data_IF_150188609963
#
_entry.id   IF_150188609963
#
_cell.length_a   1.000
_cell.length_b   1.000
_cell.length_c   1.000
_cell.angle_alpha   90.00
_cell.angle_beta   90.00
_cell.angle_gamma   90.00
#
_symmetry.space_group_name_H-M   'P 1'
#
loop_
_entity.id
_entity.type
_entity.pdbx_description
1 polymer ?
#
# COMPACT_ATOMS: atom_id res chain seq x y z
N UNK A 1 -24.53 -23.00 -8.78
CA UNK A 1 -24.24 -21.90 -8.28
C UNK A 1 -24.41 -21.29 -6.95
N UNK A 2 -26.01 -20.45 -7.10
CA UNK A 2 -26.45 -19.97 -6.28
C UNK A 2 -26.86 -20.71 -5.23
N UNK A 3 -27.12 -21.82 -4.95
CA UNK A 3 -28.16 -22.66 -3.74
C UNK A 3 -27.16 -23.40 -2.74
N UNK A 4 -25.52 -23.13 -3.25
CA UNK A 4 -24.52 -23.53 -2.02
C UNK A 4 -23.86 -22.55 -1.46
N UNK A 5 -24.11 -21.77 -1.38
CA UNK A 5 -23.45 -20.32 -0.80
C UNK A 5 -23.78 -20.06 0.43
N UNK A 6 -24.76 -20.24 0.11
CA UNK A 6 -25.89 -19.77 1.91
C UNK A 6 -25.38 -20.68 2.73
N UNK A 7 -25.15 -22.02 2.81
CA UNK A 7 -25.26 -22.91 3.57
C UNK A 7 -23.93 -22.71 5.14
N UNK A 8 -22.95 -21.62 4.38
CA UNK A 8 -21.77 -21.45 5.02
C UNK A 8 -22.04 -19.77 5.80
N UNK A 9 -23.03 -19.11 5.61
CA UNK A 9 -23.16 -18.10 6.89
C UNK A 9 -23.52 -18.19 8.06
N UNK A 10 -23.65 -19.23 8.39
CA UNK A 10 -23.56 -19.32 10.35
C UNK A 10 -22.55 -19.47 10.99
N UNK A 11 -21.48 -19.94 10.19
CA UNK A 11 -19.85 -20.14 10.50
C UNK A 11 -18.91 -19.23 10.84
N UNK A 12 -19.30 -18.06 9.97
CA UNK A 12 -17.92 -17.05 9.87
C UNK A 12 -18.80 -16.49 10.76
N UNK A 13 -19.46 -15.72 10.86
CA UNK A 13 -19.81 -14.78 11.68
C UNK A 13 -19.45 -15.04 13.25
N UNK A 14 -19.46 -16.35 13.78
CA UNK A 14 -19.27 -16.63 15.49
C UNK A 14 -17.98 -16.40 15.31
N UNK A 15 -17.21 -15.62 15.12
CA UNK A 15 -15.90 -16.61 15.38
C UNK A 15 -14.76 -14.78 15.93
N UNK A 16 -16.06 -13.65 15.33
CA UNK A 16 -15.28 -12.24 15.77
C UNK A 16 -15.42 -11.70 16.77
N UNK A 17 -15.99 -12.00 18.20
CA UNK A 17 -16.49 -11.21 18.99
C UNK A 17 -15.53 -10.63 19.69
N UNK A 18 -15.55 -9.01 19.91
CA UNK A 18 -14.96 -8.36 20.90
C UNK A 18 -15.15 -8.30 22.23
N UNK A 19 -14.35 -7.95 23.75
CA UNK A 19 -14.79 -7.90 25.07
C UNK A 19 -15.63 -6.36 25.20
N UNK A 20 -16.43 -6.50 26.39
CA UNK A 20 -16.79 -5.18 26.43
C UNK A 20 -16.80 -4.48 27.27
N UNK A 21 -15.50 -4.72 27.70
CA UNK A 21 -14.41 -3.17 28.50
C UNK A 21 -13.91 -2.19 27.04
N UNK A 22 -13.98 -2.85 25.91
CA UNK A 22 -12.86 -2.42 24.88
C UNK A 22 -14.57 -1.42 24.22
N UNK A 23 -15.66 -1.90 24.04
CA UNK A 23 -16.64 -1.08 22.99
C UNK A 23 -17.04 0.25 24.04
N UNK A 24 -16.92 0.33 25.31
CA UNK A 24 -17.25 1.58 26.35
C UNK A 24 -15.77 2.26 25.86
N UNK A 25 -14.54 2.63 25.28
CA UNK A 25 -13.87 3.21 25.25
C UNK A 25 -13.66 3.96 23.74
N UNK A 26 -14.16 2.90 22.49
CA UNK A 26 -14.53 3.14 21.75
C UNK A 26 -15.65 4.08 21.43
N UNK A 27 -17.16 3.91 22.15
CA UNK A 27 -18.24 5.12 22.22
C UNK A 27 -17.55 6.77 23.16
N UNK A 28 -16.16 6.50 23.70
CA UNK A 28 -16.13 8.23 24.24
C UNK A 28 -15.19 8.55 23.21
N UNK A 29 -14.75 8.21 22.39
CA UNK A 29 -13.82 8.40 21.10
C UNK A 29 -15.01 8.88 19.99
N UNK A 30 -15.99 8.18 19.93
CA UNK A 30 -16.92 8.26 18.51
C UNK A 30 -17.17 9.81 18.74
N UNK A 31 -17.75 9.96 19.89
CA UNK A 31 -18.10 11.69 20.62
C UNK A 31 -17.48 13.11 20.21
N UNK A 32 -16.17 12.48 20.06
CA UNK A 32 -14.99 13.52 19.84
C UNK A 32 -14.74 13.60 18.41
N UNK A 33 -15.08 12.73 17.56
CA UNK A 33 -14.71 12.83 16.14
C UNK A 33 -15.94 12.87 15.32
N UNK A 34 -17.03 13.16 15.74
CA UNK A 34 -18.90 13.35 14.89
C UNK A 34 -19.03 14.90 14.92
N UNK A 35 -17.66 16.15 14.44
CA UNK A 35 -18.01 16.99 14.42
C UNK A 35 -17.39 17.46 12.70
N UNK A 36 -17.37 16.22 11.47
CA UNK A 36 -16.92 16.41 10.31
C UNK A 36 -18.26 16.47 9.58
N UNK A 37 -18.94 17.33 9.13
CA UNK A 37 -20.19 17.33 8.21
C UNK A 37 -20.08 16.26 6.98
N UNK A 38 -21.19 15.59 6.32
CA UNK A 38 -21.28 14.74 5.35
C UNK A 38 -20.80 15.26 4.23
N UNK A 39 -19.66 14.32 3.57
CA UNK A 39 -18.48 14.80 2.43
C UNK A 39 -19.79 14.20 1.42
N UNK A 40 -19.60 14.53 0.78
CA UNK A 40 -20.05 14.14 -0.70
C UNK A 40 -19.45 12.89 -1.49
N UNK A 41 -19.40 11.88 -2.10
CA UNK A 41 -18.74 11.17 -2.58
C UNK A 41 -17.43 11.06 -3.62
N UNK A 42 -16.67 10.76 -3.90
CA UNK A 42 -15.32 11.43 -4.60
C UNK A 42 -16.17 10.49 -5.98
N UNK A 43 -15.41 10.85 -7.49
CA UNK A 43 -15.86 10.03 -8.63
C UNK A 43 -14.40 9.42 -8.41
N UNK A 44 -13.72 9.29 -7.60
CA UNK A 44 -12.61 8.31 -7.62
C UNK A 44 -12.58 7.42 -6.75
N UNK A 45 -13.17 6.41 -6.81
CA UNK A 45 -13.34 5.56 -4.86
C UNK A 45 -11.96 4.53 -5.04
N UNK A 46 -11.17 4.11 -3.78
CA UNK A 46 -10.56 2.69 -3.60
C UNK A 46 -11.72 1.54 -4.85
N UNK A 47 -10.54 0.74 -4.65
CA UNK A 47 -10.83 -0.47 -5.40
C UNK A 47 -11.60 -1.45 -4.58
N UNK A 48 -12.40 -1.47 -3.92
CA UNK A 48 -13.37 -2.11 -2.67
C UNK A 48 -14.73 -1.67 -3.38
N UNK A 49 -14.84 0.14 -3.49
CA UNK A 49 -15.85 0.86 -3.97
C UNK A 49 -15.85 0.30 -5.13
N UNK A 50 -15.01 0.51 -5.77
CA UNK A 50 -15.08 0.45 -7.72
C UNK A 50 -15.99 -0.56 -8.17
N UNK A 51 -15.25 -1.85 -7.20
CA UNK A 51 -15.76 -3.45 -7.88
C UNK A 51 -17.34 -3.34 -6.59
N UNK A 52 -17.74 -2.65 -5.73
CA UNK A 52 -18.93 -2.78 -5.17
C UNK A 52 -20.22 -1.76 -6.07
N UNK A 53 -19.60 -1.10 -6.71
CA UNK A 53 -20.28 0.25 -7.75
C UNK A 53 -20.81 -0.67 -9.08
N UNK A 54 -19.81 -1.51 -9.26
CA UNK A 54 -19.89 -2.34 -10.39
C UNK A 54 -20.94 -3.63 -10.09
N UNK A 55 -20.84 -4.08 -8.74
CA UNK A 55 -22.29 -5.00 -8.72
C UNK A 55 -20.85 -6.30 -8.76
N UNK A 56 -19.85 -6.42 -8.45
CA UNK A 56 -18.95 -7.66 -8.58
C UNK A 56 -18.33 -7.95 -7.66
N UNK A 57 -18.23 -6.48 -6.45
CA UNK A 57 -17.48 -6.69 -5.33
C UNK A 57 -17.75 -7.84 -4.40
N UNK A 58 -19.17 -8.54 -4.62
CA UNK A 58 -19.73 -9.92 -3.80
C UNK A 58 -18.76 -10.97 -4.28
N UNK A 59 -18.94 -10.93 -5.47
CA UNK A 59 -18.19 -12.12 -6.21
C UNK A 59 -16.95 -12.49 -6.07
N UNK A 60 -16.16 -11.16 -5.62
CA UNK A 60 -14.39 -11.36 -5.24
C UNK A 60 -14.37 -11.72 -4.03
N UNK A 61 -13.10 -12.72 -3.57
CA UNK A 61 -12.76 -12.60 -2.59
C UNK A 61 -11.68 -11.57 -1.96
N UNK A 62 -12.35 -10.95 -0.48
CA UNK A 62 -11.49 -9.30 -0.08
C UNK A 62 -12.36 -8.25 -1.23
N UNK A 63 -13.28 -8.52 -2.04
CA UNK A 63 -13.30 -7.63 -3.07
C UNK A 63 -12.50 -7.61 -4.69
N UNK A 64 -11.78 -8.29 -4.46
CA UNK A 64 -10.61 -7.78 -6.09
C UNK A 64 -10.34 -8.94 -5.85
N UNK A 65 -10.02 -9.98 -5.07
CA UNK A 65 -9.25 -11.45 -5.51
C UNK A 65 -10.65 -12.34 -6.12
N UNK A 66 -9.71 -12.72 -7.32
CA UNK A 66 -10.60 -13.91 -8.28
C UNK A 66 -10.06 -15.52 -7.33
N UNK A 67 -10.50 -16.21 -6.86
CA UNK A 67 -10.23 -17.44 -6.29
C UNK A 67 -10.21 -18.32 -7.28
N UNK A 68 -9.03 -19.44 -7.51
CA UNK A 68 -9.49 -20.48 -8.27
C UNK A 68 -9.93 -21.77 -7.07
N UNK A 69 -10.63 -22.62 -7.76
CA UNK A 69 -11.50 -23.68 -6.71
C UNK A 69 -11.02 -24.22 -5.75
N UNK A 70 -9.65 -24.40 -5.90
CA UNK A 70 -8.78 -25.34 -4.84
C UNK A 70 -8.34 -24.31 -3.50
N UNK A 71 -8.36 -22.80 -4.20
CA UNK A 71 -8.12 -22.14 -3.26
C UNK A 71 -9.22 -21.47 -2.22
N UNK A 72 -10.53 -21.79 -3.03
CA UNK A 72 -11.77 -21.55 -2.03
C UNK A 72 -12.07 -22.37 -1.19
N UNK A 73 -12.06 -23.46 -1.60
CA UNK A 73 -11.77 -25.19 -0.59
C UNK A 73 -10.47 -25.31 0.36
N UNK A 74 -9.39 -24.35 0.66
CA UNK A 74 -8.71 -24.28 1.62
C UNK A 74 -8.75 -23.61 2.38
N UNK A 75 -9.25 -21.70 1.94
CA UNK A 75 -9.61 -20.90 2.57
C UNK A 75 -10.90 -21.38 3.45
N UNK A 76 -11.56 -22.00 2.95
CA UNK A 76 -13.03 -22.40 3.72
C UNK A 76 -12.95 -23.61 4.52
N UNK A 77 -11.74 -24.37 4.29
CA UNK A 77 -11.69 -25.75 5.40
C UNK A 77 -10.62 -24.95 6.94
N UNK A 78 -10.15 -23.83 6.94
CA UNK A 78 -9.33 -23.27 8.09
C UNK A 78 -10.37 -23.59 8.96
N UNK A 79 -10.72 -24.14 9.81
CA UNK A 79 -10.62 -24.42 11.46
C UNK A 79 -10.18 -22.96 11.97
N UNK A 80 -10.99 -22.43 12.82
CA UNK A 80 -10.53 -21.25 13.60
C UNK A 80 -9.29 -21.26 15.10
N UNK A 81 -8.77 -22.31 14.62
CA UNK A 81 -7.33 -22.84 16.04
C UNK A 81 -6.15 -22.25 15.08
N UNK A 82 -5.66 -21.09 15.38
CA UNK A 82 -4.54 -20.65 14.65
C UNK A 82 -4.58 -20.13 12.93
N UNK A 83 -4.73 -18.81 12.54
CA UNK A 83 -4.88 -18.20 11.51
C UNK A 83 -3.58 -18.30 10.89
N UNK A 84 -3.85 -19.23 9.52
CA UNK A 84 -2.08 -19.89 8.86
C UNK A 84 -1.92 -18.41 8.39
N UNK A 85 -0.85 -18.33 7.57
CA UNK A 85 -0.30 -17.50 7.05
C UNK A 85 -0.96 -16.61 5.53
N UNK A 86 -1.83 -15.37 5.63
CA UNK A 86 -2.25 -14.72 4.78
C UNK A 86 -1.42 -13.05 3.82
N UNK A 87 -0.45 -13.05 3.90
CA UNK A 87 0.27 -11.85 3.12
C UNK A 87 1.04 -12.41 1.71
N UNK A 88 1.74 -13.17 1.76
CA UNK A 88 2.01 -14.41 0.86
C UNK A 88 1.80 -15.52 0.63
N UNK A 89 1.22 -15.94 -1.06
CA UNK A 89 0.82 -17.45 -0.64
C UNK A 89 1.20 -18.44 -0.58
N UNK A 90 1.28 -19.10 0.33
CA UNK A 90 2.56 -20.36 1.15
C UNK A 90 1.16 -21.44 0.96
N UNK A 91 0.60 -22.22 0.42
CA UNK A 91 -0.15 -23.50 0.11
C UNK A 91 0.55 -24.38 0.17
N UNK A 92 -0.59 -25.69 0.24
CA UNK A 92 0.12 -26.54 0.28
C UNK A 92 1.17 -26.89 -1.40
N UNK A 93 0.54 -26.15 -2.46
CA UNK A 93 1.05 -26.67 -3.81
C UNK A 93 2.23 -25.33 -3.71
N UNK A 94 2.63 -24.68 -2.92
CA UNK A 94 4.34 -23.94 -2.60
C UNK A 94 5.40 -24.74 -2.60
N UNK A 95 6.35 -24.59 -4.08
CA UNK A 95 6.12 -23.29 -4.57
C UNK A 95 5.45 -23.34 -6.09
N UNK A 96 4.74 -24.31 -6.10
CA UNK A 96 4.36 -24.28 -8.22
C UNK A 96 3.16 -23.39 -8.23
N UNK A 97 2.71 -22.30 -7.46
CA UNK A 97 1.97 -21.87 -8.06
C UNK A 97 3.00 -20.21 -7.60
N UNK A 98 4.15 -20.29 -7.64
CA UNK A 98 4.61 -19.26 -8.17
C UNK A 98 5.24 -19.26 -9.69
N UNK A 99 5.38 -17.74 -10.19
CA UNK A 99 5.99 -17.96 -11.88
C UNK A 99 6.99 -18.53 -11.87
N UNK A 100 7.47 -19.58 -12.50
CA UNK A 100 8.60 -20.62 -13.11
C UNK A 100 9.44 -19.67 -13.63
N UNK A 101 11.02 -20.08 -12.37
CA UNK A 101 12.25 -19.09 -13.03
C UNK A 101 11.75 -17.65 -12.25
N UNK A 102 10.55 -16.80 -12.22
CA UNK A 102 10.14 -15.61 -11.72
C UNK A 102 9.98 -14.81 -13.19
N UNK A 103 9.33 -15.35 -14.03
CA UNK A 103 9.19 -15.35 -15.43
C UNK A 103 7.79 -15.07 -15.62
N UNK A 104 7.22 -13.72 -16.04
CA UNK A 104 6.14 -13.35 -15.74
C UNK A 104 5.79 -13.11 -17.29
N UNK A 105 4.69 -14.34 -18.15
CA UNK A 105 4.52 -13.26 -19.24
C UNK A 105 2.98 -13.06 -19.57
N UNK A 106 3.10 -11.94 -19.90
CA UNK A 106 1.84 -11.36 -20.04
C UNK A 106 1.64 -10.74 -21.22
N UNK A 107 0.11 -10.36 -21.82
CA UNK A 107 -0.40 -10.19 -22.80
C UNK A 107 -1.80 -9.18 -22.82
N UNK A 108 -2.42 -8.80 -23.83
CA UNK A 108 -2.85 -7.86 -23.96
C UNK A 108 -4.52 -8.11 -24.61
N UNK A 109 -5.28 -7.98 -24.27
CA UNK A 109 -6.59 -8.29 -24.46
C UNK A 109 -7.44 -6.93 -25.69
N UNK A 110 -8.58 -7.14 -26.55
CA UNK A 110 -8.11 -6.21 -27.72
C UNK A 110 -8.99 -4.86 -27.36
N UNK A 111 -9.99 -5.16 -26.21
CA UNK A 111 -10.46 -4.05 -25.50
C UNK A 111 -9.57 -3.57 -24.75
N UNK A 112 -8.39 -3.23 -24.40
CA UNK A 112 -7.53 -2.96 -23.71
C UNK A 112 -6.98 -1.33 -24.49
N UNK A 113 -7.30 -0.54 -23.75
CA UNK A 113 -6.64 1.01 -24.41
C UNK A 113 -5.21 0.91 -24.30
N UNK A 114 -4.41 2.07 -25.07
CA UNK A 114 -2.83 1.92 -25.06
C UNK A 114 -2.71 2.59 -23.43
N UNK A 115 -3.37 3.52 -22.73
CA UNK A 115 -3.80 3.84 -21.58
C UNK A 115 -3.22 2.55 -20.51
N UNK A 116 -4.34 2.01 -20.72
CA UNK A 116 -4.41 0.71 -19.86
C UNK A 116 -2.79 0.06 -19.90
N UNK A 117 -2.70 -0.25 -21.43
CA UNK A 117 -1.28 -1.23 -21.32
C UNK A 117 0.21 -0.46 -20.51
N UNK A 118 -0.10 1.14 -20.76
CA UNK A 118 1.05 1.47 -20.53
C UNK A 118 0.98 1.64 -18.36
N UNK A 119 -0.39 1.84 -18.04
CA UNK A 119 -0.15 1.48 -16.67
C UNK A 119 -0.35 0.07 -16.18
N UNK A 120 -0.21 -0.62 -16.85
CA UNK A 120 0.56 -2.29 -16.44
C UNK A 120 1.81 -2.23 -16.90
N UNK A 121 2.01 -1.80 -17.47
CA UNK A 121 3.87 -1.89 -18.01
C UNK A 121 4.55 -1.02 -17.38
N UNK A 122 3.76 0.05 -16.51
CA UNK A 122 4.77 1.30 -15.59
C UNK A 122 4.67 0.10 -13.65
N UNK A 123 3.18 -0.45 -13.80
CA UNK A 123 3.03 -1.48 -12.46
C UNK A 123 3.86 -2.20 -12.52
N UNK A 124 4.46 -3.42 -13.58
CA UNK A 124 5.12 -4.22 -14.18
C UNK A 124 6.60 -3.91 -13.49
N UNK A 125 7.04 -2.72 -13.96
CA UNK A 125 8.17 -2.48 -13.67
C UNK A 125 8.63 -1.88 -12.46
N UNK A 126 7.97 -1.53 -11.53
CA UNK A 126 7.86 -1.20 -10.44
C UNK A 126 8.52 -2.62 -9.25
N UNK A 127 7.50 -3.54 -9.58
CA UNK A 127 7.77 -5.02 -9.06
C UNK A 127 9.44 -5.47 -10.10
N UNK A 128 9.42 -5.42 -11.23
CA UNK A 128 10.59 -6.22 -11.73
C UNK A 128 12.11 -5.41 -11.48
N UNK A 129 12.03 -4.14 -11.15
CA UNK A 129 13.18 -3.33 -10.96
C UNK A 129 14.03 -3.39 -9.51
N UNK A 130 13.10 -3.73 -8.62
CA UNK A 130 13.46 -4.32 -7.03
C UNK A 130 13.44 -5.53 -6.95
N UNK A 131 12.69 -6.49 -7.32
CA UNK A 131 12.93 -7.96 -7.46
C UNK A 131 13.15 -8.49 -8.23
N UNK A 132 13.41 -9.95 -8.00
CA UNK A 132 14.17 -10.78 -9.42
C UNK A 132 13.44 -11.27 -10.22
N UNK A 133 12.08 -11.22 -10.05
CA UNK A 133 11.26 -11.28 -11.15
C UNK A 133 11.18 -10.34 -12.67
N UNK A 134 10.88 -11.02 -13.55
CA UNK A 134 10.91 -10.31 -15.42
C UNK A 134 9.42 -10.22 -15.77
N UNK A 135 9.29 -9.08 -16.66
CA UNK A 135 8.06 -9.34 -17.38
C UNK A 135 8.19 -9.41 -18.59
N UNK A 136 7.56 -10.13 -19.74
CA UNK A 136 7.28 -10.60 -21.06
C UNK A 136 6.15 -10.52 -22.00
N UNK A 137 5.96 -9.46 -22.73
CA UNK A 137 5.36 -9.61 -23.30
C UNK A 137 5.11 -10.52 -24.29
N UNK A 138 4.24 -12.00 -24.18
CA UNK A 138 4.40 -12.39 -25.15
C UNK A 138 2.71 -13.52 -25.18
N UNK A 139 2.18 -13.11 -26.52
CA UNK A 139 0.65 -13.46 -26.44
C UNK A 139 0.25 -15.40 -26.86
N UNK A 140 1.63 -15.99 -26.92
CA UNK A 140 1.33 -17.15 -27.24
C UNK A 140 1.80 -17.96 -26.31
N UNK A 141 2.19 -17.67 -24.93
CA UNK A 141 2.65 -17.85 -24.05
C UNK A 141 1.56 -19.03 -23.16
N UNK A 142 1.37 -20.14 -22.94
CA UNK A 142 0.16 -20.70 -22.09
C UNK A 142 0.15 -20.29 -20.90
N UNK A 143 0.79 -20.09 -19.94
CA UNK A 143 0.44 -19.19 -18.53
C UNK A 143 0.93 -18.04 -18.77
N UNK A 144 -0.05 -16.88 -18.77
CA UNK A 144 0.29 -15.77 -18.87
C UNK A 144 -0.78 -14.71 -18.33
N UNK A 145 -0.23 -13.49 -17.62
CA UNK A 145 -1.51 -12.44 -17.70
C UNK A 145 -1.63 -12.04 -18.75
N UNK A 146 -3.50 -12.20 -18.58
CA UNK A 146 -3.96 -11.53 -19.64
C UNK A 146 -4.75 -10.15 -19.06
N UNK A 147 -4.54 -9.34 -19.67
CA UNK A 147 -5.01 -7.87 -19.28
C UNK A 147 -6.13 -7.56 -19.91
N UNK A 148 -7.05 -7.26 -19.28
CA UNK A 148 -8.65 -6.72 -19.78
C UNK A 148 -9.19 -5.42 -19.47
N UNK A 149 -9.70 -4.98 -20.23
CA UNK A 149 -10.61 -3.67 -19.75
C UNK A 149 -12.32 -4.21 -19.46
N UNK A 150 -12.49 -5.27 -18.48
CA UNK A 150 -13.52 -5.51 -17.51
C UNK A 150 -13.66 -4.62 -16.26
N UNK A 151 -15.43 -5.69 -15.97
CA UNK A 151 -15.80 -4.26 -14.87
C UNK A 151 -14.54 -4.74 -13.54
N UNK A 152 -14.66 -3.60 -13.01
CA UNK A 152 -13.73 -3.43 -11.96
C UNK A 152 -12.27 -3.89 -11.79
N UNK A 153 -11.45 -3.94 -10.73
CA UNK A 153 -9.93 -3.42 -10.73
C UNK A 153 -10.01 -5.31 -10.03
N UNK A 154 -9.25 -6.20 -10.65
CA UNK A 154 -9.22 -7.67 -9.69
C UNK A 154 -8.08 -8.28 -10.24
N UNK A 155 -7.37 -9.61 -9.60
CA UNK A 155 -6.57 -10.55 -10.29
C UNK A 155 -6.90 -11.95 -9.71
N UNK A 156 -5.91 -12.82 -9.94
CA UNK A 156 -5.95 -14.02 -9.67
C UNK A 156 -4.41 -13.82 -8.42
N UNK A 157 -4.90 -14.97 -7.27
CA UNK A 157 -3.34 -14.72 -6.37
C UNK A 157 -2.89 -15.93 -7.23
N UNK A 158 -1.47 -15.96 -7.27
CA UNK A 158 -0.25 -16.45 -7.87
C UNK A 158 -0.22 -17.00 -9.66
N UNK A 159 0.42 -17.90 -9.92
CA UNK A 159 0.19 -18.34 -11.43
C UNK A 159 -1.01 -19.18 -11.14
N UNK A 160 -1.94 -19.35 -12.01
CA UNK A 160 -3.19 -20.05 -11.97
C UNK A 160 -3.11 -21.52 -13.17
N UNK A 161 -1.65 -21.26 -13.53
CA UNK A 161 -1.45 -22.55 -14.41
C UNK A 161 -2.26 -22.42 -15.79
N UNK A 162 -2.92 -21.26 -16.46
CA UNK A 162 -3.58 -20.76 -17.06
C UNK A 162 -3.55 -19.29 -18.09
N UNK A 163 -4.34 -19.36 -19.05
CA UNK A 163 -4.33 -17.61 -19.29
C UNK A 163 -5.29 -17.12 -18.11
N UNK A 164 -4.84 -16.38 -17.43
CA UNK A 164 -5.48 -15.58 -16.40
C UNK A 164 -5.82 -14.31 -16.19
N UNK A 165 -7.05 -13.71 -16.45
CA UNK A 165 -7.43 -12.51 -16.42
C UNK A 165 -6.85 -11.65 -15.37
N UNK A 166 -6.56 -10.14 -15.74
CA UNK A 166 -5.91 -9.29 -14.69
C UNK A 166 -7.30 -8.45 -15.61
N UNK A 167 -8.35 -7.84 -14.36
CA UNK A 167 -8.94 -6.61 -15.13
C UNK A 167 -8.42 -4.99 -14.66
N UNK A 168 -8.23 -4.30 -15.48
CA UNK A 168 -8.09 -2.73 -15.28
C UNK A 168 -9.51 -1.86 -15.83
N UNK A 169 -10.58 -2.23 -14.98
CA UNK A 169 -12.26 -1.24 -15.65
C UNK A 169 -12.25 -0.09 -15.61
N UNK A 170 -12.89 0.64 -15.66
CA UNK A 170 -13.19 2.04 -15.32
C UNK A 170 -13.39 2.54 -13.68
N UNK A 171 -12.42 3.27 -13.67
CA UNK A 171 -11.80 3.79 -12.11
C UNK A 171 -10.66 3.02 -11.96
N UNK A 172 -10.13 2.02 -12.26
CA UNK A 172 -8.50 1.45 -12.04
C UNK A 172 -7.83 1.91 -12.90
N UNK A 173 -7.53 2.86 -13.11
CA UNK A 173 -6.39 3.49 -14.47
C UNK A 173 -5.58 4.58 -13.41
N UNK A 174 -4.90 3.35 -12.39
CA UNK A 174 -3.28 4.23 -11.62
C UNK A 174 -3.02 3.30 -11.78
N UNK A 175 -1.39 3.58 -11.96
CA UNK A 175 -0.04 2.54 -11.58
C UNK A 175 -0.20 2.13 -10.13
N UNK A 176 -0.66 2.71 -9.50
CA UNK A 176 -0.75 2.06 -7.93
C UNK A 176 -2.08 0.43 -7.86
N UNK A 177 -3.14 1.07 -8.54
CA UNK A 177 -3.85 -0.29 -9.20
C UNK A 177 -3.56 -1.45 -9.88
N UNK A 178 -2.66 -0.81 -10.89
CA UNK A 178 -1.88 -1.80 -11.44
C UNK A 178 -1.10 -2.65 -11.05
N UNK A 179 0.03 -2.15 -10.18
CA UNK A 179 0.77 -2.32 -9.34
C UNK A 179 0.06 -3.29 -8.05
N UNK A 180 -0.91 -3.32 -7.48
CA UNK A 180 -1.96 -3.84 -6.46
C UNK A 180 -2.26 -5.09 -7.27
N UNK A 181 -2.95 -5.15 -8.75
CA UNK A 181 -3.30 -6.29 -9.29
C UNK A 181 -2.18 -7.56 -9.82
N UNK A 182 -1.39 -6.44 -10.12
CA UNK A 182 0.03 -7.52 -10.12
C UNK A 182 0.58 -8.30 -9.44
N UNK A 183 0.77 -7.45 -8.27
CA UNK A 183 0.62 -8.11 -6.65
C UNK A 183 0.48 -9.18 -6.38
N UNK A 184 -1.41 -9.24 -6.73
CA UNK A 184 -2.23 -10.31 -6.74
C UNK A 184 -1.72 -12.02 -7.40
N UNK A 185 -1.53 -11.30 -8.91
CA UNK A 185 -1.04 -11.81 -9.61
C UNK A 185 0.12 -13.11 -9.44
N UNK A 186 1.33 -12.17 -8.56
CA UNK A 186 2.05 -12.15 -7.99
C UNK A 186 2.50 -13.25 -6.90
N UNK A 187 0.93 -12.95 -6.17
CA UNK A 187 1.00 -14.21 -4.99
C UNK A 187 0.69 -13.56 -3.81
N UNK A 188 0.58 -12.26 -3.74
CA UNK A 188 -0.38 -11.59 -2.49
C UNK A 188 -1.54 -11.35 -2.11
N UNK A 189 -1.70 -11.73 -0.84
CA UNK A 189 -3.05 -11.39 -0.34
C UNK A 189 -2.90 -9.83 0.23
N UNK A 190 -4.27 -9.65 0.63
CA UNK A 190 -3.96 -8.14 0.97
C UNK A 190 -2.75 -8.72 2.72
N UNK A 191 -2.62 -7.61 3.08
CA UNK A 191 -1.68 -7.15 4.67
C UNK A 191 -2.60 -6.83 5.53
N UNK A 192 -3.88 -6.84 5.76
CA UNK A 192 -4.85 -7.20 6.62
C UNK A 192 -5.42 -8.26 6.94
N UNK A 193 -5.22 -9.30 5.77
CA UNK A 193 -5.11 -10.93 5.83
C UNK A 193 -4.25 -11.64 7.07
N UNK A 194 -2.76 -10.78 7.38
CA UNK A 194 -2.30 -10.98 8.42
C UNK A 194 -2.55 -11.80 9.83
N UNK A 195 -2.07 -13.01 10.25
CA UNK A 195 -2.00 -13.48 11.44
C UNK A 195 -2.06 -12.64 12.21
N UNK A 196 -1.28 -11.71 12.69
CA UNK A 196 -0.99 -10.89 13.47
C UNK A 196 -1.36 -9.16 13.45
N UNK A 197 -2.52 -8.98 12.80
CA UNK A 197 -3.27 -7.96 12.44
C UNK A 197 -3.60 -7.58 13.39
N UNK A 198 -4.15 -8.01 14.31
CA UNK A 198 -5.09 -7.85 15.62
C UNK A 198 -4.23 -7.17 16.65
N UNK A 199 -2.81 -6.70 16.14
CA UNK A 199 -1.76 -6.17 17.18
C UNK A 199 -1.52 -5.11 16.47
N UNK A 200 -1.77 -4.72 15.35
CA UNK A 200 -1.61 -3.39 14.57
C UNK A 200 -2.90 -2.42 14.01
N UNK A 201 -3.72 -3.30 14.21
CA UNK A 201 -5.71 -3.34 13.35
C UNK A 201 -6.08 -3.46 14.15
N UNK A 202 -7.99 -2.30 14.64
CA UNK A 202 -8.93 -3.05 15.38
C UNK A 202 -9.95 -2.72 13.76
N UNK A 203 -10.61 -3.74 14.00
CA UNK A 203 -11.76 -4.06 12.82
C UNK A 203 -13.12 -3.59 13.71
N UNK A 204 -13.66 -2.73 13.11
CA UNK A 204 -15.07 -1.99 13.68
C UNK A 204 -15.94 -2.65 12.65
N UNK A 205 -16.54 -4.04 13.95
CA UNK A 205 -17.63 -4.32 12.98
C UNK A 205 -18.76 -4.01 13.03
N UNK A 206 -19.06 -3.33 13.87
CA UNK A 206 -20.48 -2.07 13.34
C UNK A 206 -20.64 -1.64 11.96
N UNK A 207 -19.89 -1.40 11.31
CA UNK A 207 -19.66 -0.90 10.21
C UNK A 207 -18.96 -1.70 9.01
N UNK A 208 -18.84 -3.43 9.08
CA UNK A 208 -18.67 -3.72 8.77
C UNK A 208 -20.49 -4.14 7.97
N UNK A 209 -20.65 -3.90 6.58
CA UNK A 209 -21.62 -4.34 6.23
C UNK A 209 -21.66 -5.88 5.94
N UNK A 210 -22.95 -6.34 6.27
CA UNK A 210 -23.17 -8.00 7.06
C UNK A 210 -22.77 -8.52 5.61
N UNK A 211 -22.73 -8.50 4.80
CA UNK A 211 -22.27 -9.45 3.76
C UNK A 211 -20.86 -9.23 2.55
N UNK A 212 -20.39 -8.25 2.97
CA UNK A 212 -18.37 -7.95 2.44
C UNK A 212 -17.64 -8.04 3.30
N UNK A 213 -16.49 -9.51 3.00
CA UNK A 213 -15.57 -9.71 3.80
C UNK A 213 -14.63 -8.49 3.06
N UNK A 214 -14.94 -7.50 2.70
CA UNK A 214 -14.26 -6.14 2.01
C UNK A 214 -13.80 -5.33 3.84
N UNK A 215 -12.65 -5.31 3.56
CA UNK A 215 -12.39 -3.54 4.74
C UNK A 215 -11.68 -2.77 3.88
N UNK A 216 -12.73 -1.59 3.69
CA UNK A 216 -12.32 -0.31 3.03
C UNK A 216 -11.59 0.23 4.11
N UNK A 217 -10.46 1.23 3.46
CA UNK A 217 -9.95 2.33 3.84
C UNK A 217 -10.19 3.55 4.01
N UNK A 218 -11.31 3.59 3.60
CA UNK A 218 -12.14 5.35 2.61
C UNK A 218 -13.04 5.54 3.94
N UNK A 219 -12.63 6.85 3.71
CA UNK A 219 -13.45 7.72 4.95
C UNK A 219 -14.47 8.38 4.56
N UNK A 220 -15.27 7.77 3.44
CA UNK A 220 -16.50 7.81 3.20
C UNK A 220 -17.75 6.69 3.76
N UNK A 221 -16.43 5.44 4.02
CA UNK A 221 -17.23 4.83 4.84
C UNK A 221 -16.36 4.67 6.04
N UNK A 222 -17.50 4.72 7.18
CA UNK A 222 -17.04 4.92 8.92
C UNK A 222 -15.87 3.79 8.67
N UNK A 223 -14.34 4.82 9.15
CA UNK A 223 -13.43 3.57 9.20
C UNK A 223 -13.67 2.15 9.58
N UNK A 224 -14.09 1.23 8.89
CA UNK A 224 -13.91 0.03 9.36
C UNK A 224 -12.33 -1.08 10.09
N UNK A 225 -11.44 -0.32 9.32
CA UNK A 225 -10.78 -0.67 9.70
C UNK A 225 -9.58 0.50 10.51
N UNK A 226 -9.07 0.42 11.51
CA UNK A 226 -8.83 1.36 12.89
C UNK A 226 -7.61 1.04 13.00
N UNK A 227 -6.22 1.69 12.68
CA UNK A 227 -5.08 1.46 13.21
C UNK A 227 -4.76 1.95 14.76
N UNK A 228 -4.21 0.69 15.41
CA UNK A 228 -4.21 0.81 17.12
C UNK A 228 -3.30 2.35 17.30
N UNK A 229 -2.21 2.54 16.70
CA UNK A 229 -1.69 3.80 16.43
C UNK A 229 -2.33 4.98 15.45
N UNK A 230 -3.14 5.78 15.86
CA UNK A 230 -3.73 6.75 15.15
C UNK A 230 -3.08 7.43 13.84
N UNK A 231 -2.05 7.67 13.88
CA UNK A 231 -1.13 8.24 12.87
C UNK A 231 -0.95 7.74 11.67
N UNK A 232 -0.90 6.30 11.75
CA UNK A 232 -1.22 5.41 10.60
C UNK A 232 -2.85 5.74 9.65
N UNK A 233 -3.38 6.41 10.06
CA UNK A 233 -4.94 6.01 9.81
C UNK A 233 -4.73 6.76 8.20
N UNK A 234 -3.78 7.96 8.10
CA UNK A 234 -3.95 8.49 6.58
C UNK A 234 -2.89 7.52 5.60
N UNK A 235 -2.19 6.61 6.50
CA UNK A 235 -0.85 6.09 5.37
C UNK A 235 -1.71 4.40 4.77
N UNK A 236 -2.67 3.88 6.07
CA UNK A 236 -3.25 2.49 5.37
C UNK A 236 -4.42 2.63 4.05
N UNK A 237 -4.37 2.01 3.14
CA UNK A 237 -4.48 2.03 1.90
C UNK A 237 -3.99 2.82 0.47
N UNK A 238 -2.57 3.05 0.75
CA UNK A 238 -1.21 3.90 0.16
C UNK A 238 -0.77 3.26 -1.21
N UNK A 239 -1.39 3.76 -2.32
CA UNK A 239 -1.10 3.33 -3.49
C UNK A 239 0.42 3.13 -4.22
N UNK A 240 1.42 3.54 -2.94
CA UNK A 240 2.67 3.06 -3.00
C UNK A 240 3.48 1.40 -2.97
N UNK A 241 3.75 1.08 -3.35
CA UNK A 241 4.50 -0.52 -3.03
C UNK A 241 5.59 0.00 -1.86
N UNK A 242 5.46 -0.53 -0.82
CA UNK A 242 5.96 -0.51 0.48
C UNK A 242 7.62 -1.29 0.19
N UNK A 243 8.40 -0.57 1.34
CA UNK A 243 10.04 -1.47 1.14
C UNK A 243 9.58 -2.99 1.71
N UNK A 244 8.45 -3.01 2.25
CA UNK A 244 7.96 -4.44 3.21
C UNK A 244 7.31 -5.40 2.05
N UNK A 245 6.41 -4.67 1.58
CA UNK A 245 6.05 -5.48 -0.01
C UNK A 245 7.39 -6.28 -0.75
N UNK A 246 7.96 -5.24 -1.17
CA UNK A 246 9.43 -5.95 -2.16
C UNK A 246 10.27 -6.39 -1.47
N UNK A 247 10.70 -6.45 -0.17
CA UNK A 247 11.15 -7.44 1.23
C UNK A 247 10.46 -8.51 0.99
N UNK A 248 9.39 -8.52 1.36
CA UNK A 248 8.57 -9.95 1.22
C UNK A 248 8.25 -11.32 -0.05
N UNK A 249 7.64 -10.12 -1.35
CA UNK A 249 7.96 -10.48 -2.57
C UNK A 249 9.59 -11.14 -3.05
N UNK A 250 10.64 -10.49 -2.46
CA UNK A 250 12.06 -11.12 -2.69
C UNK A 250 11.99 -12.07 -1.67
N UNK A 251 11.76 -12.13 -0.80
CA UNK A 251 11.80 -13.64 0.74
C UNK A 251 10.47 -14.87 -0.42
N UNK A 252 9.73 -14.26 -0.87
CA UNK A 252 8.52 -15.35 -1.33
C UNK A 252 9.29 -15.94 -3.00
N UNK A 253 9.35 -15.19 -3.62
CA UNK A 253 10.19 -16.15 -4.62
C UNK A 253 12.30 -15.89 -4.57
N UNK A 254 12.69 -15.96 -2.99
CA UNK A 254 13.85 -16.57 -2.65
C UNK A 254 15.28 -15.66 -3.68
N UNK A 255 14.46 -14.50 -4.14
CA UNK A 255 15.56 -13.58 -4.85
C UNK A 255 16.54 -13.63 -3.80
N UNK A 256 16.14 -12.65 -2.83
CA UNK A 256 17.11 -12.90 -1.84
C UNK A 256 18.46 -14.11 -1.75
N UNK A 257 18.11 -15.18 -2.18
CA UNK A 257 19.31 -16.06 -2.08
C UNK A 257 20.40 -15.62 -3.68
N UNK A 258 20.01 -14.73 -4.28
CA UNK A 258 20.74 -14.47 -5.74
C UNK A 258 22.18 -13.54 -5.54
N UNK A 259 22.00 -12.94 -4.78
CA UNK A 259 23.29 -12.55 -3.77
C UNK A 259 24.16 -12.98 -2.50
N UNK A 260 23.93 -14.09 -2.12
CA UNK A 260 24.23 -14.71 -0.78
C UNK A 260 25.94 -15.09 -1.54
N UNK A 261 25.66 -15.70 -2.31
CA UNK A 261 27.37 -16.20 -2.59
C UNK A 261 28.30 -15.20 -3.21
N UNK A 262 27.72 -14.17 -3.85
CA UNK A 262 28.48 -12.91 -4.47
C UNK A 262 29.32 -12.12 -3.16
N UNK A 263 30.49 -12.03 -2.88
CA UNK A 263 31.54 -11.89 -1.77
C UNK A 263 31.51 -10.12 -2.29
N UNK A 264 31.45 -9.40 -3.17
CA UNK A 264 31.20 -8.35 -3.78
C UNK A 264 29.96 -7.70 -3.05
N UNK A 265 29.14 -8.99 -2.96
CA UNK A 265 27.66 -7.85 -2.55
C UNK A 265 27.73 -6.73 -1.83
N UNK A 266 26.50 -5.94 -2.19
CA UNK A 266 26.26 -4.66 -1.36
C UNK A 266 25.90 -4.75 0.04
N UNK A 267 26.73 -4.07 0.94
CA UNK A 267 26.19 -3.93 2.47
C UNK A 267 25.77 -2.91 2.53
N UNK A 268 24.23 -3.24 2.60
CA UNK A 268 23.29 -1.95 2.62
C UNK A 268 22.88 -2.02 4.54
N UNK A 269 23.00 -0.67 3.96
CA UNK A 269 21.71 -0.33 5.77
C UNK A 269 21.10 0.11 5.62
N UNK A 270 20.79 0.80 6.74
CA UNK A 270 19.11 0.65 7.28
C UNK A 270 18.41 -0.11 7.12
N UNK A 271 18.53 -1.45 7.23
CA UNK A 271 17.81 -2.82 7.15
C UNK A 271 17.14 -2.88 5.35
N UNK A 272 18.04 -2.03 4.16
CA UNK A 272 18.00 -2.18 3.00
C UNK A 272 18.31 -3.54 2.63
N UNK A 273 18.43 -4.51 1.37
CA UNK A 273 18.96 -5.64 0.75
C UNK A 273 19.49 -5.84 -0.39
N UNK A 274 20.66 -6.47 -1.04
CA UNK A 274 21.28 -6.20 -1.95
C UNK A 274 20.22 -6.52 -3.55
N UNK A 275 20.19 -5.56 -4.15
CA UNK A 275 19.09 -5.95 -5.52
C UNK A 275 19.34 -7.29 -5.98
N UNK A 276 18.20 -7.91 -6.60
CA UNK A 276 18.72 -9.10 -6.86
C UNK A 276 19.20 -9.37 -7.68
N UNK A 277 18.85 -8.58 -8.92
CA UNK A 277 19.71 -8.04 -10.73
C UNK A 277 20.74 -7.50 -10.50
N UNK A 278 21.43 -6.79 -9.47
CA UNK A 278 22.38 -5.87 -9.36
C UNK A 278 22.64 -6.03 -8.19
N UNK A 279 23.66 -6.93 -7.66
CA UNK A 279 24.22 -7.09 -6.28
C UNK A 279 25.22 -6.12 -5.59
N UNK A 280 25.54 -5.26 -6.59
CA UNK A 280 26.73 -4.19 -5.73
C UNK A 280 26.14 -2.91 -5.69
N UNK A 281 24.65 -2.98 -5.52
CA UNK A 281 23.50 -1.98 -4.72
C UNK A 281 22.38 -2.52 -4.29
N UNK A 282 21.95 -1.50 -3.44
CA UNK A 282 20.96 -2.08 -2.54
C UNK A 282 19.46 -1.93 -3.17
N UNK A 283 18.57 -2.03 -2.82
CA UNK A 283 16.98 -2.25 -2.72
C UNK A 283 17.44 -1.07 -1.18
N UNK A 284 16.39 -0.04 -1.15
CA UNK A 284 16.60 1.29 0.21
C UNK A 284 15.12 1.36 0.65
N UNK A 285 15.05 1.22 1.88
CA UNK A 285 13.56 1.76 2.84
C UNK A 285 13.51 2.94 2.18
N UNK A 286 11.96 3.45 2.01
CA UNK A 286 11.73 4.72 1.33
C UNK A 286 12.73 5.94 2.25
N UNK A 287 12.30 7.06 1.93
CA UNK A 287 13.93 8.43 2.08
C UNK A 287 14.77 7.83 2.68
N UNK A 288 15.61 6.40 2.55
CA UNK A 288 17.10 6.42 2.08
C UNK A 288 17.70 5.86 0.85
N UNK A 289 18.75 6.32 0.15
CA UNK A 289 18.99 6.05 -0.98
C UNK A 289 20.58 6.26 -1.50
N UNK A 290 21.16 6.00 -2.64
CA UNK A 290 22.51 6.23 -2.85
C UNK A 290 23.23 4.72 -2.98
N UNK A 291 23.93 4.04 -3.18
CA UNK A 291 24.63 2.88 -3.23
C UNK A 291 23.78 1.60 -1.97
N UNK A 292 24.36 1.96 -0.77
CA UNK A 292 24.19 1.63 0.10
C UNK A 292 22.97 1.81 0.98
N UNK A 293 22.24 2.59 0.84
CA UNK A 293 21.11 3.18 1.83
C UNK A 293 21.41 3.71 2.58
N UNK A 294 22.58 4.19 2.51
CA UNK A 294 23.00 5.23 3.52
C UNK A 294 23.48 7.23 3.40
N UNK A 295 22.32 6.79 1.94
CA UNK A 295 22.40 8.36 1.89
C UNK A 295 21.23 9.35 1.26
N UNK A 296 20.83 10.08 1.78
CA UNK A 296 19.40 10.67 1.23
C UNK A 296 19.24 10.48 -0.13
N UNK A 297 17.87 10.24 -0.72
CA UNK A 297 17.80 9.95 -2.21
C UNK A 297 18.07 11.34 -2.83
N UNK A 298 18.84 11.03 -4.57
CA UNK A 298 18.84 11.83 -4.99
C UNK A 298 17.29 12.21 -5.47
N UNK A 299 17.51 13.66 -6.33
CA UNK A 299 16.53 14.57 -6.72
C UNK A 299 15.97 15.83 -5.53
N UNK A 300 15.16 16.11 -5.78
CA UNK A 300 14.80 17.44 -5.15
C UNK A 300 14.61 16.77 -3.51
N UNK A 301 14.81 18.08 -2.67
CA UNK A 301 15.00 18.09 -0.83
C UNK A 301 16.73 18.16 -0.51
N UNK A 302 16.90 18.40 0.16
CA UNK A 302 17.98 18.60 1.24
C UNK A 302 18.72 17.71 2.46
N UNK A 303 19.36 17.74 2.91
CA UNK A 303 19.85 17.50 4.63
C UNK A 303 19.86 19.03 5.70
N UNK A 304 19.21 18.81 6.17
CA UNK A 304 18.15 19.73 7.23
C UNK A 304 19.40 19.56 8.68
N UNK A 305 19.80 20.29 9.47
CA UNK A 305 20.53 20.05 10.80
C UNK A 305 19.45 21.06 11.55
N UNK A 306 18.89 20.20 12.73
CA UNK A 306 18.32 20.74 13.63
C UNK A 306 19.23 21.50 15.10
N UNK A 307 18.64 22.67 15.77
CA UNK A 307 19.01 23.36 16.90
C UNK A 307 18.24 22.61 18.02
N UNK A 308 18.87 23.34 18.95
CA UNK A 308 17.64 22.70 20.07
C UNK A 308 16.37 23.72 20.09
N UNK A 309 16.45 25.45 19.17
CA UNK A 309 15.36 26.14 18.70
C UNK A 309 14.70 25.33 17.88
N UNK A 310 13.38 25.76 17.66
CA UNK A 310 12.06 25.17 16.66
C UNK A 310 12.95 26.29 15.30
N UNK A 311 13.14 25.13 14.41
CA UNK A 311 13.37 25.85 12.46
C UNK A 311 12.24 25.52 12.07
N UNK A 312 11.77 26.77 11.34
CA UNK A 312 10.56 26.27 10.03
C UNK A 312 11.31 25.05 8.80
N UNK A 313 10.37 24.01 8.42
CA UNK A 313 10.21 23.80 7.37
C UNK A 313 9.35 24.10 6.56
N UNK A 314 9.48 23.98 5.05
CA UNK A 314 8.23 24.68 4.28
C UNK A 314 8.72 24.14 2.97
N UNK A 315 7.70 23.03 2.02
CA UNK A 315 8.57 22.60 0.56
C UNK A 315 6.94 23.16 -0.14
N UNK A 316 6.88 22.77 -1.52
CA UNK A 316 5.94 23.14 -2.79
C UNK A 316 6.07 22.23 -3.36
N UNK A 317 5.15 21.18 -3.49
CA UNK A 317 5.47 20.47 -4.87
C UNK A 317 4.24 19.40 -5.12
N UNK A 318 4.31 19.64 -6.81
CA UNK A 318 3.14 19.04 -7.50
C UNK A 318 3.25 19.44 -8.71
N UNK A 319 2.51 19.30 -9.84
CA UNK A 319 2.26 19.96 -11.19
C UNK A 319 1.67 21.28 -11.50
N UNK A 320 2.41 22.54 -11.34
CA UNK A 320 1.57 23.20 -11.82
C UNK A 320 0.65 23.12 -13.37
N UNK A 321 -0.66 23.88 -12.96
CA UNK A 321 -1.69 23.82 -13.89
C UNK A 321 -2.36 22.75 -13.80
N UNK A 322 -2.16 21.48 -13.26
CA UNK A 322 -3.11 20.58 -13.50
C UNK A 322 -3.90 20.20 -12.34
N UNK A 323 -5.17 20.03 -12.81
CA UNK A 323 -6.12 20.14 -11.68
C UNK A 323 -7.16 18.97 -11.14
N UNK A 324 -6.36 17.74 -12.21
CA UNK A 324 -6.60 16.14 -12.27
C UNK A 324 -5.74 15.37 -12.22
N UNK A 325 -6.65 14.07 -12.05
CA UNK A 325 -4.85 12.97 -12.04
C UNK A 325 -4.61 13.51 -13.83
N UNK A 326 -2.43 13.44 -13.37
CA UNK A 326 -1.95 13.53 -14.80
C UNK A 326 -2.06 12.04 -15.22
N UNK A 327 -2.47 12.14 -16.81
CA UNK A 327 -2.07 11.14 -17.72
C UNK A 327 -0.85 10.04 -17.32
N UNK A 328 0.33 10.43 -17.12
CA UNK A 328 1.36 9.74 -16.57
C UNK A 328 1.19 9.10 -15.15
N UNK A 329 0.25 9.60 -14.42
CA UNK A 329 0.18 8.93 -12.87
C UNK A 329 1.78 8.75 -11.94
N UNK A 330 2.31 9.69 -12.31
CA UNK A 330 3.71 9.91 -11.40
C UNK A 330 3.35 10.72 -10.62
N UNK A 331 4.15 10.36 -8.94
CA UNK A 331 4.19 10.98 -8.10
C UNK A 331 5.59 12.12 -8.18
N UNK A 332 5.48 12.92 -8.49
CA UNK A 332 6.66 14.18 -7.81
C UNK A 332 6.68 13.68 -6.34
N UNK A 333 8.15 13.76 -5.98
CA UNK A 333 9.05 13.16 -4.32
C UNK A 333 9.82 14.30 -4.34
N UNK A 334 9.88 14.67 -3.25
CA UNK A 334 11.08 14.94 -2.42
C UNK A 334 11.40 14.81 -1.16
N UNK A 335 13.08 14.61 -0.93
CA UNK A 335 13.63 13.71 -0.19
C UNK A 335 14.14 14.24 0.99
N UNK A 336 14.20 15.17 2.10
CA UNK A 336 14.46 15.69 2.90
C UNK A 336 15.21 14.43 4.39
N UNK A 337 16.48 14.60 4.64
CA UNK A 337 16.80 14.73 5.94
C UNK A 337 17.06 15.82 7.13
N UNK A 338 16.28 15.52 7.97
CA UNK A 338 16.45 16.06 9.13
C UNK A 338 17.63 15.61 10.42
N UNK A 339 18.80 15.90 10.60
CA UNK A 339 19.59 15.33 11.21
C UNK A 339 20.22 15.75 12.63
N UNK A 340 20.67 15.22 13.59
CA UNK A 340 21.15 15.95 15.30
C UNK A 340 21.95 14.63 15.24
N UNK A 341 23.39 15.10 16.23
CA UNK A 341 23.67 13.87 16.58
C UNK A 341 23.82 12.67 17.45
N UNK A 342 24.18 12.05 17.08
CA UNK A 342 24.42 10.58 17.61
C UNK A 342 23.95 10.79 19.13
N UNK A 343 22.98 9.92 19.47
CA UNK A 343 22.21 9.85 20.43
C UNK A 343 20.82 11.01 21.47
N UNK A 344 21.36 12.07 20.57
CA UNK A 344 20.18 12.75 20.41
C UNK A 344 18.90 12.46 19.48
N UNK A 345 17.69 13.32 19.43
CA UNK A 345 16.36 12.93 18.94
C UNK A 345 16.15 14.12 17.79
N UNK A 346 15.02 14.60 17.23
CA UNK A 346 14.34 15.13 16.45
C UNK A 346 13.54 15.11 16.84
N UNK A 347 12.14 16.61 17.70
CA UNK A 347 11.13 16.69 17.65
C UNK A 347 10.73 17.37 16.65
N UNK A 348 9.73 17.05 15.84
CA UNK A 348 8.60 17.50 14.91
C UNK A 348 6.94 18.09 15.17
N UNK A 349 7.06 19.17 14.31
CA UNK A 349 5.27 19.37 15.05
C UNK A 349 4.99 19.85 13.77
N UNK A 350 3.48 18.90 13.17
CA UNK A 350 2.90 19.45 12.26
C UNK A 350 2.26 20.66 12.12
N UNK A 351 2.40 21.31 11.30
CA UNK A 351 1.68 22.96 11.48
C UNK A 351 0.61 23.16 10.50
N UNK A 352 0.95 22.65 9.17
CA UNK A 352 0.41 22.84 8.26
C UNK A 352 0.27 22.30 7.24
N UNK A 353 -1.02 22.11 6.32
CA UNK A 353 -0.79 21.15 5.06
C UNK A 353 -1.87 21.99 3.84
N UNK A 354 -1.39 21.97 2.73
CA UNK A 354 -2.80 22.63 1.63
C UNK A 354 -3.80 21.47 2.14
N UNK A 355 -4.89 21.76 1.82
CA UNK A 355 -6.30 21.05 1.92
C UNK A 355 -6.24 21.37 0.57
N UNK A 356 -6.35 19.23 0.47
CA UNK A 356 -7.21 19.16 -0.85
C UNK A 356 -8.79 18.90 -0.66
N UNK A 357 -9.41 19.05 0.31
CA UNK A 357 -10.69 19.03 0.55
C UNK A 357 -11.29 20.70 -0.85
N UNK A 358 -11.03 21.60 -0.33
CA UNK A 358 -11.26 22.86 -1.26
C UNK A 358 -11.54 22.38 -2.57
N UNK A 359 -11.26 21.00 -3.15
CA UNK A 359 -11.02 21.01 -5.02
C UNK A 359 -12.20 19.53 -4.59
N UNK A 360 -13.64 19.49 -4.29
CA UNK A 360 -14.31 19.00 -3.87
C UNK A 360 -13.94 17.26 -4.17
N UNK A 361 -12.83 16.48 -4.37
CA UNK A 361 -12.60 15.44 -4.12
C UNK A 361 -12.64 14.43 -2.54
N UNK A 362 -13.89 13.80 -2.80
CA UNK A 362 -13.70 13.45 -1.47
C UNK A 362 -12.76 12.80 -1.02
N UNK A 363 -11.94 12.78 -0.02
CA UNK A 363 -10.81 12.05 0.60
C UNK A 363 -10.69 10.71 0.70
N UNK A 364 -9.75 10.04 -0.06
CA UNK A 364 -9.70 8.81 -0.65
C UNK A 364 -8.19 8.37 0.52
N UNK A 365 -8.64 7.10 1.32
CA UNK A 365 -7.49 7.09 2.15
C UNK A 365 -6.30 6.84 1.36
N UNK A 366 -5.24 6.43 2.04
CA UNK A 366 -3.54 6.18 1.75
C UNK A 366 -2.88 7.29 1.26
N UNK A 367 -3.82 8.98 1.21
CA UNK A 367 -3.15 9.66 0.78
C UNK A 367 -3.01 9.74 -0.69
N UNK A 368 -4.08 9.31 -1.02
CA UNK A 368 -4.14 8.86 -2.77
C UNK A 368 -3.71 10.52 -3.39
N UNK A 369 -3.84 11.44 -3.31
CA UNK A 369 -3.20 12.72 -4.80
C UNK A 369 -2.30 12.96 -4.40
N UNK A 370 -1.75 13.95 -2.64
CA UNK A 370 -0.72 14.33 -2.39
C UNK A 370 -0.69 13.76 -0.97
N UNK A 371 0.49 14.04 -0.22
CA UNK A 371 0.69 14.27 0.97
C UNK A 371 2.47 14.29 1.90
N UNK A 372 2.28 13.93 2.72
CA UNK A 372 3.99 14.01 2.92
C UNK A 372 4.07 12.77 4.22
N UNK A 373 5.00 12.48 3.91
CA UNK A 373 5.49 11.13 5.01
C UNK A 373 6.37 11.30 6.39
N UNK A 374 6.45 11.29 7.63
CA UNK A 374 7.27 11.37 8.39
C UNK A 374 7.65 10.26 9.09
N UNK A 375 9.29 9.85 8.81
CA UNK A 375 9.56 8.53 8.92
C UNK A 375 10.60 8.54 10.44
N UNK A 376 9.93 8.72 11.52
CA UNK A 376 9.95 8.88 13.28
C UNK A 376 10.08 7.55 13.96
N UNK A 377 9.86 6.54 13.15
CA UNK A 377 9.81 5.12 13.47
C UNK A 377 11.16 4.10 14.39
N UNK A 378 11.05 3.69 14.81
CA UNK A 378 12.20 2.97 15.55
C UNK A 378 13.13 1.81 14.13
N UNK A 379 11.63 1.34 13.72
CA UNK A 379 12.50 0.49 12.37
C UNK A 379 12.42 1.49 11.55
N UNK A 380 13.40 1.52 10.54
CA UNK A 380 13.31 2.62 9.38
C UNK A 380 12.47 1.62 8.28
N UNK A 381 12.43 0.80 8.46
CA UNK A 381 12.02 -0.21 6.94
C UNK A 381 10.16 -0.09 6.91
N UNK A 382 9.93 0.69 7.97
CA UNK A 382 8.02 0.51 7.46
C UNK A 382 8.19 1.50 7.22
N UNK A 383 6.87 2.10 6.63
CA UNK A 383 6.27 3.14 5.85
C UNK A 383 5.79 4.16 7.22
N UNK A 384 6.04 5.44 6.92
CA UNK A 384 6.46 6.15 8.14
C UNK A 384 5.19 6.86 7.94
N UNK A 385 4.87 7.63 9.20
CA UNK A 385 3.34 8.45 9.11
C UNK A 385 3.45 9.56 8.05
N UNK A 386 2.09 9.64 7.24
CA UNK A 386 1.35 9.84 6.01
C UNK A 386 0.40 10.67 6.52
N UNK A 387 0.98 12.46 5.85
CA UNK A 387 -0.60 13.33 6.19
C UNK A 387 -0.85 13.70 4.84
N UNK A 388 -2.03 14.35 4.36
CA UNK A 388 -2.92 14.50 3.51
C UNK A 388 -3.79 15.26 3.99
N UNK A 389 -4.24 15.95 5.03
CA UNK A 389 -5.08 16.90 5.49
C UNK A 389 -4.83 18.01 6.77
N UNK A 390 -4.95 19.19 6.92
CA UNK A 390 -4.67 19.90 7.72
C UNK A 390 -5.10 19.77 9.38
N UNK A 391 -6.21 18.46 9.24
CA UNK A 391 -6.97 17.64 10.64
C UNK A 391 -6.18 17.76 11.63
N UNK A 392 -5.06 17.09 11.10
CA UNK A 392 -3.58 16.78 12.47
C UNK A 392 -2.66 18.08 12.45
N UNK A 393 -2.77 19.04 12.14
CA UNK A 393 -1.93 20.20 12.52
C UNK A 393 -2.09 20.54 13.98
N UNK A 394 -1.08 20.33 14.31
CA UNK A 394 -0.67 20.70 15.67
C UNK A 394 -0.35 19.45 16.61
N UNK A 395 0.16 18.32 16.16
CA UNK A 395 0.64 17.13 16.30
C UNK A 395 1.85 16.91 16.40
N UNK A 396 2.62 16.49 17.76
CA UNK A 396 3.97 16.24 17.89
C UNK A 396 4.36 14.90 17.39
N UNK A 397 5.83 14.47 16.97
CA UNK A 397 6.18 13.60 16.66
C UNK A 397 8.00 13.75 17.33
N UNK A 398 8.19 12.56 18.23
CA UNK A 398 9.75 12.09 18.68
C UNK A 398 10.43 11.39 17.61
N UNK A 399 11.09 11.72 16.89
CA UNK A 399 12.20 10.40 16.85
C UNK A 399 12.43 9.21 17.39
N UNK A 400 12.92 8.01 16.75
CA UNK A 400 13.45 6.83 17.69
C UNK A 400 14.97 6.90 17.08
N UNK A 401 15.46 7.98 16.22
CA UNK A 401 16.78 8.41 15.77
C UNK A 401 17.26 9.07 15.01
N UNK A 402 18.37 9.57 14.97
CA UNK A 402 18.96 10.97 14.57
C UNK A 402 19.14 11.26 13.31
N UNK A 403 18.39 10.53 12.42
CA UNK A 403 17.79 11.04 11.21
C UNK A 403 16.42 10.61 10.77
N UNK A 404 15.65 11.90 10.44
CA UNK A 404 14.64 11.71 10.46
C UNK A 404 14.11 11.78 8.56
N UNK A 405 13.73 11.41 7.67
CA UNK A 405 13.27 11.12 6.39
C UNK A 405 12.01 11.91 6.49
N UNK A 406 11.94 12.85 5.54
CA UNK A 406 10.50 13.72 5.49
C UNK A 406 10.87 13.54 4.37
N UNK A 407 9.34 13.00 3.72
CA UNK A 407 8.93 12.72 1.52
C UNK A 407 7.90 13.15 1.82
N UNK A 408 7.73 14.51 1.01
CA UNK A 408 6.88 15.69 -0.10
C UNK A 408 6.46 15.11 -0.74
N UNK A 409 5.33 14.50 -1.04
CA UNK A 409 4.93 14.19 -2.84
C UNK A 409 3.61 14.25 -2.91
N UNK A 410 3.27 14.99 -4.52
CA UNK A 410 2.48 15.13 -5.33
C UNK A 410 2.17 14.70 -6.69
N UNK A 411 1.28 14.11 -6.87
CA UNK A 411 0.94 13.80 -8.55
C UNK A 411 -0.22 14.56 -9.27
N UNK A 412 -0.48 15.62 -8.20
CA UNK A 412 -1.85 16.94 -8.66
C UNK A 412 -1.09 18.12 -8.74
N UNK A 413 -1.89 18.80 -8.19
CA UNK A 413 -1.20 20.38 -8.34
C UNK A 413 -0.39 20.47 -7.03
N UNK A 414 0.66 21.92 -7.25
CA UNK A 414 1.48 21.81 -5.98
C UNK A 414 0.87 22.09 -5.19
N UNK A 415 0.99 21.70 -4.21
CA UNK A 415 0.29 21.58 -2.23
C UNK A 415 1.94 21.92 -1.60
N UNK A 416 1.61 22.70 -0.37
CA UNK A 416 2.40 23.11 0.45
C UNK A 416 2.44 22.13 1.78
N UNK A 417 3.60 21.79 2.32
CA UNK A 417 3.60 21.00 3.67
C UNK A 417 4.83 22.35 4.28
N UNK A 418 4.05 22.40 5.74
CA UNK A 418 4.88 23.37 7.03
C UNK A 418 4.78 22.57 7.91
N UNK A 419 6.02 22.19 8.26
CA UNK A 419 6.20 21.85 9.38
C UNK A 419 7.27 22.63 10.27
N UNK A 420 7.56 22.50 11.99
CA UNK A 420 8.64 22.56 12.29
C UNK A 420 9.42 21.94 13.25
N UNK A 421 10.48 21.88 13.35
CA UNK A 421 11.77 20.51 13.72
C UNK A 421 12.93 21.28 14.85
N UNK A 422 12.78 20.42 15.79
CA UNK A 422 14.29 20.74 16.78
C UNK A 422 14.71 19.63 17.62
N UNK A 423 15.64 19.88 17.58
CA UNK A 423 16.96 18.72 18.24
C UNK A 423 15.98 18.70 19.77
N UNK A 424 15.83 17.12 20.68
CA UNK A 424 15.92 17.18 21.88
C UNK A 424 16.59 16.22 22.57
#
# INVERSE_FOLDING_TARGET
MHKRLHANEEKITKRLKLNPQRQAILHKIEKKLCQVEQVQPSPIGDIVTINENEGIGKLLFESDILLTERQMEEISNENGHGRKKRQAFKDKDYPQNLWPDGIVHFSFHNNTTNKLRDLFRHGALKWQRETCLSFYEYIHAPERIELKNDSGCWSYVGNAHKIQTLSLGEGCETIGTAAHEIGHALGFFHSHGRHDRDEHIQIDETKVKEFSSSFSADKTRLDTMIPLDRKYIDTIGSHFISFYDKLMMNTHYKCLDKCKSNKSAAKCAMGGFPNPKDCSKCVCPGGYGGTLCNERPTGCGEILQATTDYTKFEDVIGYPGIKGLNDNDFFLKCNYWIEVPLGRYVEIRFDNFTDLDAVGKSYVGGCYFAGFEIKAQKDQRTTGYRFCSRTYAGEVFKSAKNIVPIITYSRVWPVKTELRYRMV
#
